data_IF_847306772327
#
_entry.id   IF_847306772327
#
_cell.length_a   1.000
_cell.length_b   1.000
_cell.length_c   1.000
_cell.angle_alpha   90.00
_cell.angle_beta   90.00
_cell.angle_gamma   90.00
#
_symmetry.space_group_name_H-M   'P 1'
#
loop_
_entity.id
_entity.type
_entity.pdbx_description
1 polymer ?
#
# COMPACT_ATOMS: atom_id res chain seq x y z
N UNK A 1 -21.04 -1.16 -11.37
CA UNK A 1 -21.94 -1.03 -10.43
C UNK A 1 -22.53 0.55 -10.45
N UNK A 2 -21.98 1.65 -10.47
CA UNK A 2 -22.69 2.87 -11.30
C UNK A 2 -23.69 2.50 -12.49
N UNK A 3 -23.46 1.46 -13.50
CA UNK A 3 -23.93 1.86 -14.39
C UNK A 3 -24.64 0.64 -14.53
N UNK A 4 -24.69 -0.36 -13.72
CA UNK A 4 -25.82 -1.62 -13.65
C UNK A 4 -27.08 -2.23 -12.64
N UNK A 5 -26.19 -1.13 -11.48
CA UNK A 5 -26.98 -1.22 -10.11
C UNK A 5 -26.95 -0.09 -9.46
N UNK A 6 -27.19 0.95 -9.82
CA UNK A 6 -27.12 2.56 -9.53
C UNK A 6 -27.95 2.36 -7.72
N UNK A 7 -29.08 1.59 -7.57
CA UNK A 7 -29.43 1.68 -6.72
C UNK A 7 -28.95 1.15 -5.05
N UNK A 8 -28.18 0.43 -5.28
CA UNK A 8 -27.33 -0.22 -4.47
C UNK A 8 -26.59 1.06 -3.56
N UNK A 9 -26.40 2.08 -3.87
CA UNK A 9 -25.61 3.24 -3.70
C UNK A 9 -27.08 4.06 -2.70
N UNK A 10 -27.87 3.93 -2.48
CA UNK A 10 -29.06 4.38 -1.78
C UNK A 10 -29.04 3.50 -0.31
N UNK A 11 -28.85 2.23 0.18
CA UNK A 11 -28.69 1.51 1.00
C UNK A 11 -27.43 1.44 1.43
N UNK A 12 -26.12 1.62 0.90
CA UNK A 12 -24.81 0.80 1.16
C UNK A 12 -23.36 2.38 0.67
N UNK A 13 -23.08 2.20 1.63
CA UNK A 13 -22.11 3.29 1.68
C UNK A 13 -20.80 2.44 1.42
N UNK A 14 -20.48 2.58 -0.02
CA UNK A 14 -19.31 2.08 -0.19
C UNK A 14 -17.95 2.96 0.19
N UNK A 15 -16.78 2.30 1.06
CA UNK A 15 -16.08 3.22 1.46
C UNK A 15 -14.37 2.87 0.88
N UNK A 16 -13.35 2.99 0.61
CA UNK A 16 -12.34 2.67 0.70
C UNK A 16 -11.41 2.34 1.85
N UNK A 17 -10.50 1.56 1.98
CA UNK A 17 -9.47 1.68 3.27
C UNK A 17 -8.76 2.58 3.84
N UNK A 18 -8.69 3.40 3.07
CA UNK A 18 -8.12 4.73 3.25
C UNK A 18 -9.10 5.09 3.86
N UNK A 19 -10.04 5.59 3.22
CA UNK A 19 -11.09 6.96 3.89
C UNK A 19 -11.78 6.05 5.41
N UNK A 20 -11.87 4.85 5.45
CA UNK A 20 -12.35 4.15 6.94
C UNK A 20 -10.96 4.35 7.49
N UNK A 21 -9.55 4.34 7.43
CA UNK A 21 -8.85 4.39 8.80
C UNK A 21 -8.46 5.67 8.88
N UNK A 22 -8.51 6.49 7.74
CA UNK A 22 -8.05 8.39 7.97
C UNK A 22 -9.76 8.45 8.60
N UNK A 23 -10.69 8.29 8.53
CA UNK A 23 -11.92 8.49 9.57
C UNK A 23 -11.50 8.21 10.84
N UNK A 24 -11.34 7.02 11.60
CA UNK A 24 -10.65 6.61 12.45
C UNK A 24 -10.03 7.32 13.08
N UNK A 25 -8.94 7.53 12.54
CA UNK A 25 -7.58 8.19 13.07
C UNK A 25 -7.93 9.83 13.22
N UNK A 26 -8.54 10.45 12.25
CA UNK A 26 -8.96 11.97 12.40
C UNK A 26 -10.39 12.14 13.52
N UNK A 27 -11.01 11.25 13.86
CA UNK A 27 -12.03 11.42 14.77
C UNK A 27 -11.47 10.30 15.89
N UNK A 28 -10.55 10.76 16.41
CA UNK A 28 -9.81 10.07 17.48
C UNK A 28 -10.47 8.40 17.96
N UNK A 29 -11.04 7.86 16.92
CA UNK A 29 -11.36 6.35 17.30
C UNK A 29 -10.57 5.73 17.42
N UNK A 30 -9.39 5.60 16.82
CA UNK A 30 -8.36 4.99 17.49
C UNK A 30 -7.50 6.06 17.60
N UNK A 31 -6.42 5.43 18.52
CA UNK A 31 -4.92 6.22 18.82
C UNK A 31 -3.69 4.97 17.84
N UNK A 32 -2.32 5.87 17.47
CA UNK A 32 -1.64 5.30 17.37
C UNK A 32 -0.18 5.17 17.85
N UNK A 33 0.53 4.50 18.13
CA UNK A 33 1.85 4.69 18.40
C UNK A 33 2.68 4.76 17.37
N UNK A 34 2.90 5.86 17.13
CA UNK A 34 4.56 5.70 16.03
C UNK A 34 5.68 5.15 16.08
N UNK A 35 5.96 5.37 16.89
CA UNK A 35 7.54 4.38 17.71
C UNK A 35 7.84 2.86 17.56
N UNK A 36 6.52 2.36 16.77
CA UNK A 36 6.49 0.67 16.81
C UNK A 36 7.45 0.52 15.81
N UNK A 37 7.47 1.32 14.61
CA UNK A 37 7.99 1.27 13.38
C UNK A 37 9.29 2.52 13.19
N UNK A 38 10.20 2.09 13.61
CA UNK A 38 11.00 2.91 13.70
C UNK A 38 11.97 3.17 12.35
N UNK A 39 12.20 2.24 11.60
CA UNK A 39 13.10 1.63 11.14
C UNK A 39 12.44 2.82 9.23
N UNK A 40 13.52 3.05 8.24
CA UNK A 40 13.23 3.79 7.30
C UNK A 40 11.74 3.10 6.51
N UNK A 41 10.67 3.16 6.36
CA UNK A 41 9.53 3.21 5.67
C UNK A 41 9.24 3.84 4.39
N UNK A 42 8.75 3.11 3.77
CA UNK A 42 8.31 4.32 2.09
C UNK A 42 7.01 3.57 1.51
N UNK A 43 6.09 4.56 1.48
CA UNK A 43 4.86 3.90 0.96
C UNK A 43 4.65 3.69 -0.23
N UNK A 44 4.59 2.19 -0.92
CA UNK A 44 3.71 2.04 -2.44
C UNK A 44 2.78 2.10 -3.36
N UNK A 45 3.06 3.36 -4.13
CA UNK A 45 1.84 3.79 -4.87
C UNK A 45 1.49 2.55 -5.87
N UNK A 46 -0.01 1.72 -5.56
CA UNK A 46 0.00 1.18 -6.27
C UNK A 46 -1.01 1.61 -7.46
N UNK A 47 -0.43 0.64 -8.69
CA UNK A 47 -1.77 1.19 -9.48
C UNK A 47 -3.14 1.01 -9.51
N UNK A 48 -3.57 0.38 -8.92
CA UNK A 48 -4.72 -0.02 -8.59
C UNK A 48 -5.99 1.18 -7.37
N UNK A 49 -4.87 1.67 -6.42
CA UNK A 49 -5.67 2.59 -5.85
C UNK A 49 -4.91 4.43 -6.47
N UNK A 50 -3.98 3.85 -7.38
CA UNK A 50 -3.60 5.66 -8.05
C UNK A 50 -4.49 5.69 -9.11
N UNK A 51 -3.71 5.12 -10.37
CA UNK A 51 -4.51 4.76 -11.54
C UNK A 51 -5.59 5.19 -11.83
N UNK A 52 -6.39 3.57 -11.25
CA UNK A 52 -6.92 2.62 -12.02
C UNK A 52 -8.55 3.56 -11.34
N UNK A 53 -8.32 3.73 -9.80
CA UNK A 53 -9.01 4.55 -8.69
C UNK A 53 -9.41 5.92 -9.96
N UNK A 54 -8.15 6.45 -9.77
CA UNK A 54 -8.34 7.84 -10.27
C UNK A 54 -9.36 8.19 -12.04
N UNK A 55 -9.12 6.89 -12.45
CA UNK A 55 -9.90 6.88 -14.27
C UNK A 55 -11.15 6.35 -13.50
N UNK A 56 -11.61 5.50 -12.61
CA UNK A 56 -12.70 4.90 -12.18
C UNK A 56 -13.53 5.71 -11.16
N UNK A 57 -13.22 6.72 -10.37
CA UNK A 57 -13.98 7.31 -9.44
C UNK A 57 -13.49 8.85 -9.66
N UNK A 58 -12.30 9.73 -10.04
CA UNK A 58 -11.62 10.90 -10.01
C UNK A 58 -10.91 10.97 -8.90
N UNK A 59 -10.55 9.98 -7.74
CA UNK A 59 -9.40 10.19 -6.67
C UNK A 59 -8.58 9.20 -6.74
N UNK A 60 -7.52 9.45 -6.46
CA UNK A 60 -6.11 8.61 -6.23
C UNK A 60 -6.14 8.47 -4.96
N UNK A 61 -5.42 7.35 -4.18
CA UNK A 61 -5.31 7.07 -3.05
C UNK A 61 -3.40 7.46 -2.72
N UNK A 62 -2.93 8.21 -3.33
CA UNK A 62 -1.72 8.65 -2.63
C UNK A 62 -1.03 9.62 -0.97
N UNK A 63 -1.74 10.21 -1.14
CA UNK A 63 -1.50 10.95 -0.04
C UNK A 63 -2.54 10.69 1.44
N UNK A 64 -3.56 9.93 1.30
CA UNK A 64 -4.13 9.10 2.17
C UNK A 64 -3.31 7.92 2.78
N UNK A 65 -2.84 7.12 2.28
CA UNK A 65 -1.86 6.08 2.27
C UNK A 65 -0.68 6.63 2.93
N UNK A 66 0.21 7.55 2.17
CA UNK A 66 1.28 8.58 3.16
C UNK A 66 0.89 9.31 4.17
N UNK A 67 -0.18 9.71 4.87
CA UNK A 67 -0.75 10.12 5.80
C UNK A 67 -1.05 9.03 6.85
N UNK A 68 -1.88 7.87 6.74
CA UNK A 68 -1.58 6.81 7.45
C UNK A 68 -0.52 6.00 7.88
N UNK A 69 0.43 6.12 6.62
CA UNK A 69 1.89 5.73 7.41
C UNK A 69 2.58 6.56 8.05
N UNK A 70 2.73 7.79 8.14
CA UNK A 70 3.28 8.58 8.46
C UNK A 70 2.34 8.83 10.41
N UNK A 71 1.81 8.27 10.69
CA UNK A 71 0.76 8.20 11.52
C UNK A 71 1.05 7.23 12.45
N UNK A 72 2.10 6.16 11.61
CA UNK A 72 2.54 4.53 12.62
C UNK A 72 4.21 4.73 12.26
N UNK A 73 4.52 5.49 11.75
CA UNK A 73 6.31 5.54 10.98
C UNK A 73 6.73 6.68 11.26
N UNK A 74 7.76 7.29 12.15
CA UNK A 74 7.98 8.55 11.87
C UNK A 74 9.44 8.72 10.83
N UNK A 75 10.17 7.64 10.49
CA UNK A 75 11.26 8.17 9.25
C UNK A 75 10.25 7.39 7.56
N UNK A 76 9.22 7.95 7.11
CA UNK A 76 8.51 7.30 6.04
C UNK A 76 9.09 8.50 4.72
N UNK A 77 10.08 7.58 3.94
CA UNK A 77 10.41 8.19 2.53
C UNK A 77 9.50 7.97 1.69
N UNK A 78 10.43 8.78 0.44
CA UNK A 78 9.76 8.34 -0.56
C UNK A 78 10.53 7.74 -1.26
N UNK A 79 9.85 7.10 -2.59
CA UNK A 79 10.15 6.30 -3.57
C UNK A 79 10.57 7.47 -4.82
N UNK A 80 11.10 7.19 -5.79
CA UNK A 80 11.35 8.17 -7.10
C UNK A 80 11.33 6.91 -8.65
N UNK A 81 10.50 7.38 -9.21
CA UNK A 81 9.01 8.31 -9.42
C UNK A 81 8.26 7.93 -8.25
N UNK A 82 7.27 8.46 -8.37
CA UNK A 82 5.85 8.38 -6.95
C UNK A 82 4.37 8.91 -7.43
N UNK A 83 3.55 8.26 -6.67
CA UNK A 83 2.16 8.99 -6.97
C UNK A 83 2.11 8.40 -8.96
N UNK A 84 1.15 9.18 -9.60
CA UNK A 84 0.85 9.04 -11.14
C UNK A 84 2.13 7.73 -11.75
N UNK A 85 3.03 8.23 -11.40
CA UNK A 85 4.47 8.01 -12.13
C UNK A 85 4.93 7.19 -11.75
N UNK A 86 4.94 6.22 -10.28
CA UNK A 86 5.13 4.98 -9.48
C UNK A 86 5.17 3.86 -10.61
N UNK A 87 6.20 3.31 -10.78
CA UNK A 87 6.63 1.90 -11.11
C UNK A 87 5.70 0.97 -10.75
N UNK A 88 4.80 0.24 -11.59
CA UNK A 88 3.97 -1.36 -11.20
C UNK A 88 4.98 -2.14 -10.79
N UNK A 89 4.29 -3.07 -9.64
CA UNK A 89 5.23 -3.88 -9.38
C UNK A 89 5.54 -5.45 -10.40
N UNK A 90 4.43 -5.32 -11.22
CA UNK A 90 4.54 -6.70 -12.31
C UNK A 90 3.45 -7.54 -11.71
N UNK A 91 2.73 -7.75 -10.78
CA UNK A 91 1.78 -8.61 -10.43
C UNK A 91 0.16 -8.28 -11.38
N UNK A 92 0.28 -7.35 -11.69
CA UNK A 92 -1.22 -6.75 -11.83
C UNK A 92 -1.76 -7.73 -12.74
N UNK A 93 -3.15 -7.50 -13.03
CA UNK A 93 -3.75 -7.96 -14.35
C UNK A 93 -4.32 -9.51 -14.76
N UNK A 94 -3.86 -10.22 -13.31
CA UNK A 94 -3.84 -11.97 -13.19
C UNK A 94 -2.35 -12.72 -13.39
N UNK A 95 -1.14 -11.47 -13.30
CA UNK A 95 0.26 -11.81 -13.56
C UNK A 95 0.48 -12.47 -12.25
N UNK A 96 -0.48 -12.47 -11.17
CA UNK A 96 0.34 -13.16 -10.07
C UNK A 96 -0.09 -14.49 -10.01
N UNK A 97 -1.54 -14.85 -10.38
CA UNK A 97 -2.25 -15.79 -10.26
C UNK A 97 -1.93 -16.72 -11.40
N UNK A 98 -1.28 -16.81 -12.25
CA UNK A 98 -1.43 -17.09 -13.86
C UNK A 98 0.47 -17.39 -14.08
N UNK A 99 1.09 -18.36 -14.93
CA UNK A 99 1.96 -18.65 -14.69
C UNK A 99 3.06 -17.84 -15.38
N UNK A 100 3.24 -16.64 -15.06
CA UNK A 100 3.93 -15.67 -15.66
C UNK A 100 4.80 -15.05 -14.64
N UNK A 101 5.25 -15.86 -13.54
CA UNK A 101 6.61 -16.10 -12.63
C UNK A 101 8.19 -15.13 -13.24
N UNK A 102 8.12 -15.61 -14.41
CA UNK A 102 9.61 -15.23 -15.29
C UNK A 102 9.49 -13.26 -15.57
N UNK A 103 7.82 -13.58 -16.38
CA UNK A 103 7.58 -11.99 -17.01
C UNK A 103 7.62 -11.32 -15.40
N UNK A 104 6.32 -11.04 -14.40
CA UNK A 104 6.11 -10.56 -13.56
C UNK A 104 7.57 -10.10 -12.52
N UNK A 105 8.44 -11.16 -12.70
CA UNK A 105 10.04 -10.87 -11.55
C UNK A 105 10.83 -10.08 -12.79
N UNK A 106 10.90 -10.36 -13.99
CA UNK A 106 11.87 -9.31 -14.87
C UNK A 106 11.41 -8.09 -14.87
N UNK A 107 10.10 -7.64 -14.94
CA UNK A 107 9.02 -6.20 -14.93
C UNK A 107 9.45 -6.09 -14.00
N UNK A 108 9.09 -6.38 -12.11
CA UNK A 108 9.03 -5.98 -10.96
C UNK A 108 10.71 -5.56 -11.25
N UNK A 109 11.74 -6.05 -11.90
CA UNK A 109 13.02 -5.34 -11.17
C UNK A 109 13.12 -4.08 -11.20
N UNK A 110 12.43 -3.20 -12.20
CA UNK A 110 12.52 -1.76 -11.71
C UNK A 110 11.85 -1.09 -10.53
N UNK A 111 11.02 -1.75 -10.24
CA UNK A 111 10.31 -1.63 -8.79
C UNK A 111 11.06 -2.17 -7.61
N UNK A 112 11.89 -3.43 -8.07
CA UNK A 112 13.02 -3.43 -6.77
C UNK A 112 13.87 -3.03 -6.72
N UNK A 113 14.72 -2.06 -8.08
CA UNK A 113 15.32 -1.26 -8.00
C UNK A 113 15.02 0.10 -7.15
N UNK A 114 13.99 0.43 -7.02
CA UNK A 114 12.99 1.90 -6.74
C UNK A 114 13.18 1.79 -5.22
N UNK A 115 12.66 0.19 -5.01
CA UNK A 115 12.93 0.32 -3.21
C UNK A 115 13.93 0.24 -2.54
N UNK A 116 15.04 -0.70 -3.32
CA UNK A 116 16.91 -0.58 -2.46
C UNK A 116 16.87 0.94 -3.08
N UNK A 117 16.90 1.60 -3.61
CA UNK A 117 17.39 2.91 -4.36
C UNK A 117 16.69 4.26 -3.12
N UNK A 118 15.61 3.83 -2.34
CA UNK A 118 14.96 4.64 -1.34
C UNK A 118 15.85 4.57 -0.04
N UNK A 119 16.53 3.20 0.00
CA UNK A 119 16.97 2.74 1.22
C UNK A 119 16.04 2.81 2.68
N UNK A 120 14.93 2.00 1.99
CA UNK A 120 13.89 1.34 3.18
C UNK A 120 14.17 0.26 3.59
N UNK A 121 13.92 -0.12 4.85
CA UNK A 121 13.91 -1.34 5.56
C UNK A 121 12.37 -1.88 5.13
N UNK A 122 11.32 -0.84 5.53
CA UNK A 122 10.10 -1.41 5.35
C UNK A 122 9.14 -0.82 4.50
N UNK A 123 8.45 -1.59 3.39
CA UNK A 123 7.38 -1.10 2.45
C UNK A 123 5.93 -1.54 2.73
N UNK A 124 5.16 0.10 2.75
CA UNK A 124 4.04 -0.48 2.98
C UNK A 124 3.22 -0.36 1.69
N UNK A 125 2.27 -2.16 1.36
CA UNK A 125 1.58 -1.81 -0.07
C UNK A 125 0.11 -2.06 0.09
N UNK A 126 -0.53 -1.53 0.08
CA UNK A 126 -2.09 -1.72 0.27
C UNK A 126 -2.76 -2.26 -0.37
N UNK A 127 -2.06 -3.05 -1.88
CA UNK A 127 -2.77 -3.63 -2.89
C UNK A 127 -2.23 -4.97 -2.38
N UNK A 128 -3.28 -6.00 -2.57
CA UNK A 128 -2.48 -7.50 -2.42
C UNK A 128 -1.53 -8.09 -3.36
N UNK A 129 -1.68 -7.50 -5.01
CA UNK A 129 -1.31 -8.27 -5.31
C UNK A 129 0.46 -7.29 -5.60
N UNK A 130 0.43 -6.20 -5.07
CA UNK A 130 1.82 -5.84 -4.73
C UNK A 130 2.59 -6.12 -3.51
N UNK A 131 1.60 -6.37 -2.25
CA UNK A 131 2.06 -7.10 -1.23
C UNK A 131 2.79 -8.19 -1.61
N UNK A 132 2.09 -9.21 -2.05
CA UNK A 132 2.14 -10.51 -2.32
C UNK A 132 3.93 -10.19 -3.45
N UNK A 133 3.66 -9.70 -4.60
CA UNK A 133 4.75 -9.55 -5.23
C UNK A 133 5.89 -8.98 -4.88
N UNK A 134 5.92 -8.04 -4.04
CA UNK A 134 7.21 -7.28 -3.48
C UNK A 134 7.68 -8.30 -2.16
N UNK A 135 6.91 -8.79 -1.22
CA UNK A 135 7.12 -9.50 -0.08
C UNK A 135 7.77 -10.83 -0.77
N UNK A 136 6.71 -12.21 -1.30
CA UNK A 136 7.10 -13.82 -2.07
C UNK A 136 8.01 -13.37 -2.89
N UNK A 137 8.19 -12.47 -3.20
CA UNK A 137 9.13 -12.53 -5.06
C UNK A 137 10.22 -11.83 -5.12
N UNK A 138 9.66 -10.17 -4.61
CA UNK A 138 11.22 -9.58 -5.41
C UNK A 138 11.95 -9.49 -4.24
N UNK A 139 11.36 -9.38 -3.32
CA UNK A 139 12.43 -9.32 -1.85
C UNK A 139 13.31 -10.70 -2.15
N UNK A 140 12.72 -11.53 -2.69
CA UNK A 140 13.61 -12.91 -2.44
C UNK A 140 14.47 -13.08 -3.59
N UNK A 141 14.31 -12.74 -4.89
CA UNK A 141 14.70 -13.02 -6.29
C UNK A 141 16.11 -11.68 -6.29
N UNK A 142 15.60 -10.51 -5.45
CA UNK A 142 16.83 -9.49 -5.53
C UNK A 142 17.31 -9.08 -4.24
N UNK A 143 17.16 -9.83 -3.12
CA UNK A 143 18.35 -9.91 -1.90
C UNK A 143 17.88 -8.51 -1.09
N UNK A 144 16.40 -7.88 -1.16
CA UNK A 144 15.79 -6.93 -0.56
C UNK A 144 16.16 -6.48 0.86
N UNK A 145 15.95 -7.76 1.42
CA UNK A 145 16.45 -7.74 2.88
C UNK A 145 15.11 -6.68 3.61
N UNK A 146 13.85 -6.62 2.99
CA UNK A 146 13.11 -5.17 3.25
C UNK A 146 11.55 -6.57 4.62
N UNK A 147 10.81 -5.40 5.18
CA UNK A 147 9.69 -6.45 5.71
C UNK A 147 8.88 -5.70 4.68
N UNK A 148 7.81 -6.34 4.71
CA UNK A 148 6.63 -5.46 3.52
C UNK A 148 4.98 -5.95 4.73
N UNK A 149 4.18 -4.71 4.69
CA UNK A 149 3.34 -4.30 5.22
C UNK A 149 2.02 -3.89 4.35
N UNK A 150 0.83 -4.75 4.95
CA UNK A 150 -0.44 -4.06 4.24
C UNK A 150 -0.51 -2.63 5.35
N UNK A 151 -1.42 -1.36 5.04
CA UNK A 151 -1.45 -0.65 5.51
C UNK A 151 -2.30 -0.83 6.61
N UNK A 152 -3.39 -1.77 6.40
CA UNK A 152 -4.17 -1.91 7.96
C UNK A 152 -3.28 -3.48 8.65
N UNK A 153 -2.23 -3.74 8.39
CA UNK A 153 -1.09 -4.39 9.17
C UNK A 153 -0.64 -3.39 10.14
N UNK A 154 -0.03 -2.33 9.32
CA UNK A 154 0.66 -1.27 9.93
C UNK A 154 -0.07 -0.29 11.09
N UNK A 155 -1.28 0.19 10.19
CA UNK A 155 -2.21 0.43 11.78
C UNK A 155 -2.28 -0.50 12.77
N UNK A 156 -2.87 -1.95 12.80
CA UNK A 156 -3.00 -2.77 13.50
C UNK A 156 -1.86 -2.76 14.44
N UNK A 157 -0.59 -2.91 14.26
CA UNK A 157 0.64 -3.04 14.75
C UNK A 157 1.19 -1.35 15.14
N UNK A 158 0.47 -0.72 15.35
CA UNK A 158 0.41 0.99 15.76
C UNK A 158 -0.62 0.81 16.61
N UNK A 159 -2.02 0.05 16.89
CA UNK A 159 -3.05 0.69 17.70
C UNK A 159 -2.23 0.54 19.34
N UNK A 160 -2.29 1.73 20.03
CA UNK A 160 -2.84 1.67 21.44
C UNK A 160 -4.23 0.71 21.62
N UNK A 161 -3.48 0.06 22.41
CA UNK A 161 -4.53 -1.03 23.47
C UNK A 161 -4.52 -0.83 24.80
N UNK A 162 -4.89 -0.89 25.71
CA UNK A 162 -4.85 -1.33 27.00
C UNK A 162 -4.11 -2.50 27.49
N UNK A 163 -4.26 -3.82 26.73
CA UNK A 163 -3.84 -4.54 27.05
C UNK A 163 -2.82 -5.57 25.41
N UNK A 164 -2.03 -4.31 24.97
CA UNK A 164 -1.12 -5.17 23.71
C UNK A 164 -0.44 -5.42 24.44
N UNK A 165 -0.03 -6.90 24.45
CA UNK A 165 1.37 -7.35 24.95
C UNK A 165 2.50 -7.45 24.02
#
# INVERSE_FOLDING_TARGET
MNRWFPEVFNEFKIVSVFELLMEYIRAGKIQLDNTIHTMPAVFHDPCNYGRKSFRAFGQAFFEEGRDISRACCPDLREMYPNRMEAYCCGAGGGAWAMPFSAERVYYGRTKARQISESGAHLVIAPCHNCRDQIMKSLNKEYDLGIEVKYIWELVADSLIMPNKQ
#
